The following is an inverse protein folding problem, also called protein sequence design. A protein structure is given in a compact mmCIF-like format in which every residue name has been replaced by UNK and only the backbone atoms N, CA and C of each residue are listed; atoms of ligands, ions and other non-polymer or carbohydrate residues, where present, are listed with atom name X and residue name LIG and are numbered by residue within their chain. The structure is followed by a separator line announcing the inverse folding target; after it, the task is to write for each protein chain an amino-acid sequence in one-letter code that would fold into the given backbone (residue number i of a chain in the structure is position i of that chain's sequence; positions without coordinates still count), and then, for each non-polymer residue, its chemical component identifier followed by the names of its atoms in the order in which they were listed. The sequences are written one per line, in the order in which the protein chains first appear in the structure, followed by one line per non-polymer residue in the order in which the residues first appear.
data_IF_561008784715
#
_entry.id   IF_561008784715
#
_cell.length_a   1.000
_cell.length_b   1.000
_cell.length_c   1.000
_cell.angle_alpha   90.00
_cell.angle_beta   90.00
_cell.angle_gamma   90.00
#
_symmetry.space_group_name_H-M   'P 1'
#
loop_
_entity.id
_entity.type
_entity.pdbx_description
1 polymer ?
#
# COMPACT_ATOMS: atom_id res chain seq x y z
N UNK A 1 -21.36 -21.23 3.38
CA UNK A 1 -20.04 -21.88 3.48
C UNK A 1 -19.41 -21.34 4.50
N UNK A 2 -19.36 -21.79 5.52
CA UNK A 2 -18.53 -21.32 6.95
C UNK A 2 -17.51 -20.72 6.32
N UNK A 3 -17.06 -19.41 7.40
CA UNK A 3 -16.01 -19.18 6.97
C UNK A 3 -14.52 -19.24 7.50
N UNK A 4 -13.83 -19.94 6.25
CA UNK A 4 -13.04 -21.29 6.55
C UNK A 4 -11.97 -20.87 7.40
N UNK A 5 -11.22 -19.65 7.75
CA UNK A 5 -10.85 -19.05 8.65
C UNK A 5 -10.95 -17.96 9.12
N UNK A 6 -11.22 -17.46 10.34
CA UNK A 6 -11.82 -16.21 10.55
C UNK A 6 -10.15 -15.33 10.44
N UNK A 7 -10.20 -14.15 10.51
CA UNK A 7 -8.70 -13.09 10.11
C UNK A 7 -8.39 -12.71 11.70
N UNK A 8 -7.48 -11.90 11.81
CA UNK A 8 -7.37 -11.29 13.46
C UNK A 8 -8.17 -10.04 12.66
N UNK A 9 -9.50 -9.41 13.27
CA UNK A 9 -10.07 -7.79 12.97
C UNK A 9 -8.86 -6.86 12.87
N UNK A 10 -8.70 -6.30 11.91
CA UNK A 10 -7.71 -4.77 11.47
C UNK A 10 -7.72 -3.99 12.71
N UNK A 11 -8.72 -3.50 13.83
CA UNK A 11 -8.85 -3.18 14.44
C UNK A 11 -8.25 -3.90 15.58
N UNK A 12 -7.66 -4.50 16.41
CA UNK A 12 -7.27 -5.43 16.94
C UNK A 12 -5.82 -5.51 16.55
N UNK A 13 -4.91 -4.75 15.64
CA UNK A 13 -3.60 -5.10 14.95
C UNK A 13 -3.42 -4.33 16.22
N UNK A 14 -2.24 -4.75 17.11
CA UNK A 14 -1.24 -3.64 17.71
C UNK A 14 -0.27 -3.15 17.15
N UNK A 15 0.47 -1.84 17.36
CA UNK A 15 1.49 -1.60 16.23
C UNK A 15 1.21 -1.34 15.22
N UNK A 16 2.76 -1.06 14.79
CA UNK A 16 3.02 -0.90 12.94
C UNK A 16 2.00 0.29 12.76
N UNK A 17 1.44 1.80 13.58
CA UNK A 17 0.99 2.62 12.94
C UNK A 17 1.21 3.52 11.77
N UNK A 18 2.79 3.46 11.06
CA UNK A 18 3.18 3.79 10.09
C UNK A 18 2.44 2.96 8.67
N UNK A 19 2.51 1.38 8.72
CA UNK A 19 1.42 0.56 8.30
C UNK A 19 0.57 0.93 7.97
N UNK A 20 -0.65 1.02 8.72
CA UNK A 20 -1.73 1.08 8.87
C UNK A 20 -2.23 2.68 8.17
N UNK A 21 -1.91 3.50 8.50
CA UNK A 21 -1.49 5.15 8.44
C UNK A 21 -1.17 4.48 6.69
N UNK A 22 -0.21 4.40 5.96
CA UNK A 22 -0.13 4.24 4.79
C UNK A 22 -1.00 3.43 3.99
N UNK A 23 -1.56 2.13 4.54
CA UNK A 23 -2.80 1.01 3.89
C UNK A 23 -3.75 2.36 3.75
N UNK A 24 -4.13 3.28 5.29
CA UNK A 24 -5.65 4.24 4.99
C UNK A 24 -5.34 5.22 3.89
N UNK A 25 -4.33 5.86 3.97
CA UNK A 25 -3.68 6.78 3.08
C UNK A 25 -3.65 5.95 1.22
N UNK A 26 -3.41 5.08 0.98
CA UNK A 26 -3.37 4.43 -0.13
C UNK A 26 -4.67 4.47 -0.56
N UNK A 27 -5.59 3.69 0.70
CA UNK A 27 -7.39 3.98 0.18
C UNK A 27 -7.81 5.24 -0.19
N UNK A 28 -8.05 6.03 0.27
CA UNK A 28 -8.68 7.18 0.68
C UNK A 28 -8.43 7.69 -0.60
N UNK A 29 -6.80 7.79 -1.46
CA UNK A 29 -6.39 8.56 -2.40
C UNK A 29 -5.55 7.64 -3.24
N UNK A 30 -6.28 6.92 -4.05
CA UNK A 30 -5.38 5.91 -4.85
C UNK A 30 -4.67 6.72 -5.88
N UNK A 31 -4.60 7.81 -6.06
CA UNK A 31 -3.89 8.91 -6.94
C UNK A 31 -2.48 8.65 -6.37
N UNK A 32 -2.22 8.35 -5.31
CA UNK A 32 -1.23 8.40 -4.62
C UNK A 32 0.04 7.35 -5.23
N UNK A 33 -0.49 6.34 -6.26
CA UNK A 33 0.17 5.18 -6.79
C UNK A 33 0.42 3.98 -6.14
N UNK A 34 0.29 3.73 -5.06
CA UNK A 34 0.30 2.35 -4.20
C UNK A 34 1.88 2.44 -3.03
N UNK A 35 1.20 1.44 -2.05
CA UNK A 35 2.31 1.67 -1.10
C UNK A 35 3.25 0.29 -1.37
N UNK A 36 4.66 0.72 -0.51
CA UNK A 36 5.53 -0.22 -0.50
C UNK A 36 6.20 -0.18 0.53
N UNK A 37 6.15 -1.49 1.18
CA UNK A 37 6.35 -1.52 2.58
C UNK A 37 7.93 -2.44 2.74
N UNK A 38 8.63 -1.55 3.06
CA UNK A 38 9.76 -2.22 3.95
C UNK A 38 10.67 -2.27 4.89
N UNK A 39 10.80 -3.49 4.70
CA UNK A 39 11.02 -4.12 6.60
C UNK A 39 11.70 -5.69 6.24
N UNK A 40 12.22 -6.08 7.23
CA UNK A 40 12.70 -7.69 7.70
C UNK A 40 11.09 -8.80 7.50
N UNK A 41 11.86 -9.82 7.38
CA UNK A 41 11.05 -10.72 7.72
C UNK A 41 9.99 -11.39 8.55
N UNK A 42 9.19 -11.43 8.73
CA UNK A 42 7.73 -11.92 10.62
C UNK A 42 7.60 -10.45 11.06
N UNK A 43 7.88 -9.40 10.04
CA UNK A 43 6.99 -8.02 11.21
C UNK A 43 5.41 -7.96 10.68
N UNK A 44 5.09 -9.13 10.77
CA UNK A 44 3.34 -9.60 10.43
C UNK A 44 2.85 -8.75 9.00
N UNK A 45 3.08 -7.89 8.59
CA UNK A 45 3.08 -7.02 7.06
C UNK A 45 2.10 -7.87 6.86
N UNK A 46 1.97 -9.08 6.05
CA UNK A 46 1.22 -9.89 5.64
C UNK A 46 -0.50 -10.12 6.07
N UNK A 47 -0.15 -9.88 7.35
CA UNK A 47 -1.59 -9.72 8.33
C UNK A 47 -2.19 -8.55 7.98
N UNK A 48 -1.54 -7.45 8.45
CA UNK A 48 -1.98 -6.75 8.23
C UNK A 48 -2.19 -5.62 6.93
N UNK A 49 -2.19 -5.82 6.26
CA UNK A 49 -2.24 -6.16 4.97
C UNK A 49 -3.92 -7.22 4.25
N UNK A 50 -3.85 -8.40 4.77
CA UNK A 50 -4.95 -8.83 4.88
C UNK A 50 -5.87 -9.20 5.38
N UNK A 51 -5.93 -8.14 6.81
CA UNK A 51 -7.21 -7.84 7.84
C UNK A 51 -7.61 -6.73 7.42
N UNK A 52 -7.07 -5.84 6.39
CA UNK A 52 -7.04 -4.36 5.86
C UNK A 52 -7.93 -4.75 4.46
N UNK A 53 -7.75 -5.84 3.66
CA UNK A 53 -8.03 -5.71 2.42
C UNK A 53 -9.75 -6.46 2.63
N UNK A 54 -9.70 -7.36 3.79
CA UNK A 54 -10.94 -8.14 4.44
C UNK A 54 -11.86 -7.17 5.14
N UNK A 55 -11.39 -6.21 6.18
CA UNK A 55 -12.21 -4.55 6.69
C UNK A 55 -12.96 -4.10 5.62
N UNK A 56 -11.95 -3.75 4.71
CA UNK A 56 -12.63 -2.58 3.63
C UNK A 56 -13.21 -3.22 1.77
N UNK A 57 -12.78 -4.00 1.82
CA UNK A 57 -13.22 -4.98 0.63
C UNK A 57 -14.17 -6.30 0.84
N UNK A 58 -13.69 -6.74 1.93
CA UNK A 58 -14.73 -8.14 2.27
C UNK A 58 -14.09 -9.26 2.12
N UNK A 59 -12.88 -8.95 0.75
CA UNK A 59 -12.38 -10.15 0.31
C UNK A 59 -10.87 -9.97 0.70
N UNK A 60 -10.39 -11.09 0.50
CA UNK A 60 -8.56 -11.29 0.93
C UNK A 60 -8.00 -10.35 -0.53
N UNK A 61 -7.19 -9.98 -0.55
CA UNK A 61 -6.19 -9.12 -1.68
C UNK A 61 -5.65 -10.87 -2.30
N UNK A 62 -5.81 -10.22 -3.72
CA UNK A 62 -5.05 -10.85 -5.01
C UNK A 62 -3.84 -11.01 -4.32
N UNK A 63 -2.69 -12.22 -4.50
CA UNK A 63 -1.41 -12.15 -3.95
C UNK A 63 -0.69 -12.51 -5.24
N UNK A 64 -0.06 -12.04 -5.60
CA UNK A 64 0.86 -12.34 -6.90
C UNK A 64 2.30 -12.87 -6.56
N UNK A 65 2.46 -14.11 -6.96
CA UNK A 65 3.82 -14.89 -6.35
C UNK A 65 4.98 -14.11 -7.17
N UNK A 66 6.26 -14.22 -6.82
CA UNK A 66 7.46 -14.17 -6.97
C UNK A 66 8.03 -14.67 -8.40
N UNK A 67 6.88 -16.01 -8.78
CA UNK A 67 7.59 -16.44 -10.18
C UNK A 67 5.98 -16.40 -10.97
N UNK A 68 5.58 -15.69 -11.05
CA UNK A 68 4.46 -15.32 -11.87
C UNK A 68 4.74 -14.96 -13.20
N UNK A 69 4.56 -15.33 -14.01
CA UNK A 69 4.36 -15.44 -15.34
C UNK A 69 3.77 -14.28 -15.92
N UNK A 70 3.87 -13.81 -17.65
CA UNK A 70 2.75 -12.77 -17.74
C UNK A 70 1.34 -13.21 -17.72
N UNK A 71 1.30 -14.27 -18.46
CA UNK A 71 -0.22 -15.27 -18.40
C UNK A 71 -0.77 -15.23 -17.63
N UNK A 72 -0.09 -15.40 -16.01
CA UNK A 72 -1.13 -15.54 -15.06
C UNK A 72 -1.39 -14.12 -14.66
N UNK A 73 -0.15 -13.08 -14.65
CA UNK A 73 -0.59 -11.61 -14.40
C UNK A 73 -1.81 -11.12 -15.24
N UNK A 74 -1.14 -10.98 -16.43
CA UNK A 74 -2.16 -10.34 -17.19
C UNK A 74 -3.52 -11.09 -17.97
N UNK A 75 -3.39 -12.66 -17.41
CA UNK A 75 -4.81 -13.54 -17.85
C UNK A 75 -4.33 -13.83 -19.47
N UNK A 76 -4.74 -14.82 -19.86
CA UNK A 76 -4.38 -15.57 -21.30
C UNK A 76 -5.37 -16.84 -21.40
N UNK A 77 -4.95 -17.81 -22.04
CA UNK A 77 -5.20 -19.00 -22.32
C UNK A 77 -4.74 -20.11 -21.36
N UNK A 78 -5.72 -21.04 -21.17
CA UNK A 78 -5.50 -21.85 -20.30
C UNK A 78 -4.84 -22.88 -20.78
N UNK A 79 -3.35 -23.21 -20.54
CA UNK A 79 -2.35 -24.37 -20.86
C UNK A 79 -2.97 -25.70 -20.99
N UNK A 80 -3.79 -25.71 -20.23
CA UNK A 80 -4.13 -27.34 -19.95
C UNK A 80 -5.54 -27.26 -20.76
N UNK A 81 -6.31 -26.37 -20.84
CA UNK A 81 -7.17 -26.28 -22.24
C UNK A 81 -6.64 -26.54 -23.46
N UNK A 82 -5.72 -26.07 -23.65
CA UNK A 82 -4.82 -26.09 -25.17
C UNK A 82 -4.52 -27.49 -25.59
N UNK A 83 -3.76 -27.56 -24.33
CA UNK A 83 -3.33 -29.26 -24.58
C UNK A 83 -4.46 -30.61 -24.98
N UNK A 84 -5.80 -29.69 -24.28
CA UNK A 84 -6.75 -30.58 -24.58
C UNK A 84 -7.79 -30.59 -25.61
N UNK A 85 -7.48 -28.95 -26.62
CA UNK A 85 -7.86 -28.63 -28.07
C UNK A 85 -8.60 -28.13 -27.63
N UNK A 86 -9.09 -27.28 -26.64
CA UNK A 86 -10.07 -26.15 -25.60
C UNK A 86 -9.22 -25.03 -26.05
N UNK A 87 -10.24 -23.95 -26.34
CA UNK A 87 -9.60 -22.35 -25.99
C UNK A 87 -10.40 -21.81 -24.91
N UNK A 88 -9.74 -22.22 -23.57
CA UNK A 88 -10.37 -21.76 -22.77
C UNK A 88 -9.81 -20.39 -21.85
N UNK A 89 -10.13 -19.18 -21.65
CA UNK A 89 -9.85 -18.37 -21.41
C UNK A 89 -9.86 -18.21 -19.90
N UNK A 90 -7.99 -17.56 -19.11
CA UNK A 90 -8.36 -17.77 -17.79
C UNK A 90 -8.31 -15.64 -17.42
N UNK A 91 -8.82 -15.40 -16.43
CA UNK A 91 -9.18 -13.81 -15.63
C UNK A 91 -7.29 -13.73 -15.42
N UNK A 92 -6.76 -12.66 -15.48
CA UNK A 92 -5.01 -12.55 -14.82
C UNK A 92 -5.57 -11.89 -13.53
N UNK A 93 -4.64 -12.07 -13.08
CA UNK A 93 -4.01 -11.42 -11.47
C UNK A 93 -4.84 -10.24 -11.34
N UNK A 94 -4.60 -9.39 -12.21
CA UNK A 94 -5.04 -8.06 -12.19
C UNK A 94 -6.22 -7.76 -12.35
N UNK A 95 -6.63 -8.15 -13.36
CA UNK A 95 -8.26 -8.22 -13.42
C UNK A 95 -8.83 -8.76 -12.12
N UNK A 96 -8.32 -9.91 -11.81
CA UNK A 96 -9.20 -10.41 -9.97
C UNK A 96 -8.75 -9.53 -8.93
N UNK A 97 -7.40 -8.39 -9.07
CA UNK A 97 -7.30 -7.43 -8.40
C UNK A 97 -8.28 -6.48 -8.25
N UNK A 98 -8.63 -5.90 -9.86
CA UNK A 98 -9.45 -4.95 -9.90
C UNK A 98 -10.63 -5.48 -9.53
N UNK A 99 -11.76 -6.48 -9.31
CA UNK A 99 -12.54 -6.98 -8.29
C UNK A 99 -12.59 -7.18 -7.16
N UNK A 100 -11.55 -7.42 -6.51
CA UNK A 100 -11.01 -7.64 -4.83
C UNK A 100 -10.49 -6.52 -4.73
N UNK A 101 -9.99 -5.50 -5.62
CA UNK A 101 -10.08 -4.00 -5.02
C UNK A 101 -8.54 -4.03 -3.97
N UNK A 102 -7.52 -4.99 -3.59
CA UNK A 102 -6.31 -4.90 -3.29
C UNK A 102 -5.16 -6.09 -4.37
N UNK A 103 -4.35 -5.75 -4.45
CA UNK A 103 -3.31 -6.65 -5.10
C UNK A 103 -2.16 -6.28 -4.38
N UNK A 104 -1.77 -7.42 -4.03
CA UNK A 104 -0.65 -7.72 -2.69
C UNK A 104 0.97 -8.52 -3.26
N UNK A 105 1.42 -7.86 -3.50
CA UNK A 105 3.00 -8.46 -3.92
C UNK A 105 3.91 -8.42 -2.60
N UNK A 106 4.34 -9.82 -2.84
CA UNK A 106 5.33 -10.39 -1.45
C UNK A 106 6.86 -9.82 -2.29
N UNK A 107 7.47 -9.53 -2.07
CA UNK A 107 9.45 -9.45 -2.42
C UNK A 107 9.08 -8.81 -3.46
N UNK A 108 8.83 -7.84 -3.53
CA UNK A 108 8.65 -6.85 -5.26
C UNK A 108 9.73 -7.09 -5.85
N UNK A 109 11.33 -7.04 -4.80
CA UNK A 109 12.21 -7.02 -5.54
C UNK A 109 13.01 -8.39 -6.01
N UNK A 110 12.07 -9.19 -6.11
CA UNK A 110 12.59 -10.52 -6.78
C UNK A 110 11.76 -10.84 -7.31
N UNK A 111 10.75 -9.91 -8.26
CA UNK A 111 10.04 -9.83 -9.28
C UNK A 111 10.87 -9.36 -10.89
N UNK A 112 10.40 -9.74 -11.91
CA UNK A 112 11.19 -9.66 -13.09
C UNK A 112 10.94 -7.87 -13.08
N UNK A 113 11.44 -6.99 -13.41
CA UNK A 113 11.22 -5.42 -13.94
C UNK A 113 10.24 -5.51 -14.88
N UNK A 114 9.71 -6.07 -15.49
CA UNK A 114 9.06 -6.27 -16.66
C UNK A 114 7.59 -6.14 -15.77
N UNK A 115 7.15 -7.16 -15.09
CA UNK A 115 5.69 -7.43 -14.66
C UNK A 115 6.00 -6.26 -13.57
N UNK A 116 6.84 -5.48 -12.93
CA UNK A 116 6.58 -4.90 -11.84
C UNK A 116 6.35 -3.39 -12.68
N UNK A 117 6.90 -3.18 -13.62
CA UNK A 117 6.72 -2.15 -14.90
C UNK A 117 4.90 -1.93 -14.56
N UNK A 118 4.66 -3.38 -15.71
CA UNK A 118 3.29 -3.18 -16.22
C UNK A 118 2.35 -3.00 -14.93
N UNK A 119 2.45 -3.85 -13.74
CA UNK A 119 1.78 -3.62 -12.93
C UNK A 119 2.09 -1.88 -12.34
N UNK A 120 2.40 -1.47 -12.08
CA UNK A 120 2.58 -0.04 -12.00
C UNK A 120 2.40 0.54 -12.84
N UNK A 121 2.41 0.63 -14.55
CA UNK A 121 1.70 1.08 -15.07
C UNK A 121 0.01 1.29 -15.43
N UNK A 122 -0.65 0.18 -14.88
CA UNK A 122 -2.06 -0.25 -15.02
C UNK A 122 -2.23 0.62 -13.67
N UNK A 123 -1.59 0.28 -12.32
CA UNK A 123 -1.69 1.42 -11.36
C UNK A 123 -1.86 3.35 -11.34
N UNK A 124 -1.45 3.63 -12.53
CA UNK A 124 -1.10 4.43 -13.19
C UNK A 124 -1.88 5.17 -14.14
N UNK A 125 -2.66 4.18 -14.79
CA UNK A 125 -3.06 4.66 -15.84
C UNK A 125 -4.73 4.59 -15.44
N UNK A 126 -4.83 2.86 -14.87
CA UNK A 126 -6.25 2.24 -14.36
C UNK A 126 -6.81 1.45 -15.55
N UNK A 127 -5.68 1.35 -16.55
CA UNK A 127 -5.83 0.44 -17.66
C UNK A 127 -5.18 -0.86 -17.98
N UNK A 128 -5.60 -1.64 -17.96
CA UNK A 128 -5.15 -2.94 -17.92
C UNK A 128 -5.17 -3.12 -20.18
N UNK A 129 -4.13 -3.26 -20.79
CA UNK A 129 -3.92 -3.53 -21.95
C UNK A 129 -3.10 -4.54 -22.29
N UNK A 130 -3.91 -5.53 -22.83
CA UNK A 130 -3.14 -7.17 -23.47
C UNK A 130 -3.39 -6.90 -25.01
N UNK A 131 -2.09 -6.31 -25.32
CA UNK A 131 -1.76 -6.64 -26.86
C UNK A 131 -0.93 -7.75 -26.95
N UNK A 132 -1.18 -9.02 -27.76
CA UNK A 132 -0.67 -10.14 -28.10
C UNK A 132 -1.03 -10.31 -30.01
N UNK A 133 -0.27 -11.07 -29.99
CA UNK A 133 0.08 -11.49 -31.58
C UNK A 133 -1.69 -12.28 -31.85
N UNK A 134 -2.34 -11.68 -32.34
CA UNK A 134 -3.57 -12.43 -32.59
C UNK A 134 -4.80 -12.28 -32.26
N UNK A 135 -4.83 -11.56 -30.56
CA UNK A 135 -5.77 -10.95 -30.01
C UNK A 135 -5.54 -9.68 -29.16
N UNK A 136 -6.19 -8.73 -30.25
CA UNK A 136 -6.50 -7.17 -29.78
C UNK A 136 -7.76 -7.29 -28.70
N UNK A 137 -7.07 -7.45 -27.31
CA UNK A 137 -8.21 -7.00 -26.30
C UNK A 137 -8.76 -5.41 -26.10
N UNK A 138 -9.14 -4.83 -25.72
CA UNK A 138 -9.73 -4.22 -25.11
C UNK A 138 -9.14 -3.32 -24.38
N UNK A 139 -8.95 -2.31 -24.06
CA UNK A 139 -8.40 -2.00 -22.66
C UNK A 139 -9.47 -1.96 -21.60
N UNK A 140 -9.06 -2.84 -20.73
CA UNK A 140 -9.81 -3.08 -19.37
C UNK A 140 -9.63 -2.01 -18.48
N UNK A 141 -10.40 -1.27 -18.18
CA UNK A 141 -10.16 -0.39 -16.87
C UNK A 141 -10.42 -1.11 -15.59
N UNK A 142 -9.57 -0.89 -14.57
CA UNK A 142 -8.82 -1.80 -13.63
C UNK A 142 -8.59 -0.81 -12.91
N UNK A 143 -9.08 -0.87 -11.18
CA UNK A 143 -8.50 -0.05 -10.49
C UNK A 143 -8.40 -1.04 -8.48
N UNK A 144 -7.16 -0.76 -8.53
CA UNK A 144 -7.06 -1.38 -7.15
C UNK A 144 -5.89 -0.96 -6.55
N UNK A 145 -5.79 -1.36 -4.95
CA UNK A 145 -4.57 -0.54 -4.23
C UNK A 145 -3.27 -1.91 -4.50
N UNK A 146 -2.49 -1.42 -4.74
CA UNK A 146 -0.89 -2.07 -4.92
C UNK A 146 -0.80 -2.06 -3.40
N UNK A 147 -0.02 -3.09 -2.76
CA UNK A 147 0.70 -3.11 -1.53
C UNK A 147 1.84 -4.19 -2.35
N UNK A 148 3.37 -3.18 -1.83
CA UNK A 148 4.28 -4.21 -2.69
C UNK A 148 5.13 -4.11 -0.96
N UNK A 149 5.58 -5.69 -1.02
CA UNK A 149 6.77 -5.62 0.43
C UNK A 149 8.08 -5.98 -0.30
N UNK A 150 9.04 -5.40 0.05
CA UNK A 150 10.44 -5.46 0.06
C UNK A 150 11.32 -6.20 1.57
N UNK A 151 12.06 -6.99 1.02
CA UNK A 151 13.50 -7.13 2.16
C UNK A 151 14.24 -6.22 1.73
N UNK A 152 14.98 -5.07 2.13
CA UNK A 152 16.12 -4.60 1.84
C UNK A 152 17.41 -5.78 1.88
N UNK A 153 17.15 -6.67 2.47
CA UNK A 153 18.48 -7.34 2.91
C UNK A 153 18.81 -8.21 1.46
N UNK A 154 17.50 -8.79 0.76
CA UNK A 154 17.48 -10.07 -0.33
C UNK A 154 17.81 -9.33 -1.72
N UNK A 155 17.75 -7.49 -1.86
CA UNK A 155 18.03 -6.93 -3.08
C UNK A 155 17.34 -5.57 -2.88
N UNK A 156 17.85 -5.14 -3.77
CA UNK A 156 17.41 -3.93 -3.89
C UNK A 156 16.44 -3.62 -5.18
N UNK A 157 14.97 -2.70 -5.29
CA UNK A 157 14.83 -2.25 -6.61
C UNK A 157 15.24 -1.01 -7.39
N UNK A 158 15.31 -1.30 -8.53
CA UNK A 158 15.94 -0.17 -9.11
C UNK A 158 14.92 1.34 -9.05
N UNK A 159 16.08 2.78 -8.98
CA UNK A 159 15.49 3.49 -8.32
C UNK A 159 14.47 3.88 -9.48
N UNK A 160 14.41 3.91 -10.69
CA UNK A 160 13.09 4.46 -11.72
C UNK A 160 11.99 3.75 -11.35
N UNK A 161 11.85 2.31 -10.99
CA UNK A 161 10.37 1.86 -10.21
C UNK A 161 10.02 2.10 -8.92
N UNK A 162 10.88 2.35 -8.13
CA UNK A 162 11.01 2.66 -6.72
C UNK A 162 10.20 4.21 -6.62
N UNK A 163 10.64 5.02 -7.67
CA UNK A 163 10.52 6.49 -7.71
C UNK A 163 8.62 6.42 -8.40
N UNK A 164 8.25 5.19 -8.53
CA UNK A 164 6.83 5.16 -9.28
C UNK A 164 6.00 4.83 -8.11
N UNK A 165 6.54 4.16 -7.09
CA UNK A 165 5.63 3.91 -6.01
C UNK A 165 5.44 5.08 -5.11
N UNK A 166 3.93 5.28 -4.69
CA UNK A 166 3.71 6.24 -3.89
C UNK A 166 4.44 6.59 -2.84
N UNK A 167 3.69 5.64 -1.39
CA UNK A 167 4.66 5.88 -0.72
C UNK A 167 5.43 4.57 0.15
N UNK A 168 6.96 5.11 0.22
CA UNK A 168 7.58 3.85 0.93
C UNK A 168 7.48 3.84 2.27
N UNK A 169 7.03 2.79 2.82
CA UNK A 169 6.90 2.65 4.78
C UNK A 169 7.80 1.77 5.02
N UNK A 170 9.07 2.66 5.97
CA UNK A 170 9.00 1.63 6.86
C UNK A 170 9.16 1.34 7.61
N UNK A 171 9.06 -0.88 8.07
CA UNK A 171 9.05 -1.20 9.52
C UNK A 171 9.53 -1.96 9.77
N UNK A 172 10.13 -1.64 11.10
CA UNK A 172 11.31 -2.23 12.05
C UNK A 172 10.73 -3.12 12.85
N UNK A 173 11.05 -4.19 13.48
CA UNK A 173 10.87 -4.75 14.68
C UNK A 173 10.56 -4.13 15.48
N UNK A 174 9.18 -4.23 16.44
CA UNK A 174 8.66 -3.52 17.41
C UNK A 174 9.91 -3.86 18.58
N UNK A 175 10.46 -2.94 19.08
CA UNK A 175 11.58 -3.01 20.15
C UNK A 175 11.25 -2.87 21.59
N UNK A 176 9.62 -2.23 21.78
CA UNK A 176 9.37 -2.36 23.17
C UNK A 176 8.88 -3.59 23.81
N UNK A 177 9.36 -4.03 24.73
CA UNK A 177 8.66 -5.40 25.37
C UNK A 177 7.43 -5.33 25.84
N UNK A 178 6.73 -3.95 26.09
CA UNK A 178 5.58 -3.80 26.13
C UNK A 178 4.24 -4.12 25.10
N UNK A 179 5.07 -3.19 23.88
CA UNK A 179 3.82 -3.75 22.57
C UNK A 179 4.35 -5.48 22.04
N UNK A 180 5.55 -5.91 22.00
CA UNK A 180 5.30 -7.34 21.74
C UNK A 180 4.84 -8.01 22.70
N UNK A 181 4.34 -7.72 24.26
CA UNK A 181 3.53 -8.61 24.86
C UNK A 181 1.85 -8.12 24.33
N UNK A 182 1.58 -7.14 24.29
CA UNK A 182 0.23 -6.91 23.53
C UNK A 182 -0.30 -7.53 22.14
N UNK A 183 0.95 -7.65 21.43
CA UNK A 183 0.66 -8.71 20.49
C UNK A 183 0.82 -10.02 20.56
N UNK A 184 1.35 -10.22 21.47
CA UNK A 184 1.67 -11.57 21.75
C UNK A 184 0.36 -12.57 22.52
N UNK A 185 -0.33 -11.57 23.37
CA UNK A 185 -1.38 -11.67 24.13
C UNK A 185 -2.80 -11.66 23.05
N UNK A 186 -2.78 -10.73 22.31
CA UNK A 186 -3.36 -10.39 20.88
C UNK A 186 -3.57 -11.87 20.28
N UNK A 187 -2.28 -12.22 19.75
CA UNK A 187 -2.22 -13.25 18.96
C UNK A 187 -3.02 -14.38 19.64
N UNK A 188 -2.16 -15.12 20.85
CA UNK A 188 -2.52 -15.83 21.24
C UNK A 188 -4.28 -16.59 22.10
N UNK A 189 -4.81 -14.79 22.07
CA UNK A 189 -6.17 -15.24 22.55
C UNK A 189 -7.28 -14.99 20.74
N UNK A 190 -6.91 -14.55 19.67
CA UNK A 190 -7.28 -14.78 18.40
C UNK A 190 -7.59 -16.12 17.99
N UNK A 191 -6.63 -17.23 18.39
CA UNK A 191 -5.82 -18.64 18.59
C UNK A 191 -6.74 -19.46 19.36
N UNK A 192 -7.45 -18.74 20.38
CA UNK A 192 -8.25 -19.36 21.20
C UNK A 192 -9.62 -18.72 20.87
N UNK A 193 -9.96 -17.75 20.22
CA UNK A 193 -11.30 -17.01 20.30
C UNK A 193 -11.67 -17.97 18.39
N UNK A 194 -10.83 -17.86 17.50
CA UNK A 194 -11.15 -18.65 15.97
C UNK A 194 -11.29 -19.88 16.31
N UNK A 195 -11.29 -21.03 17.16
CA UNK A 195 -11.52 -22.21 17.17
C UNK A 195 -12.79 -22.21 17.59
N UNK A 196 -13.59 -21.31 18.35
CA UNK A 196 -14.84 -21.60 18.97
C UNK A 196 -15.82 -21.04 17.45
N UNK A 197 -16.93 -21.81 17.70
CA UNK A 197 -18.28 -21.41 16.45
C UNK A 197 -18.50 -20.19 16.72
N UNK A 198 -18.75 -19.59 18.08
CA UNK A 198 -19.21 -18.07 17.94
C UNK A 198 -18.08 -17.72 19.07
N UNK A 199 -17.69 -16.15 18.78
CA UNK A 199 -16.86 -15.82 19.78
C UNK A 199 -17.56 -14.23 19.63
N UNK A 200 -17.44 -13.81 21.00
CA UNK A 200 -17.81 -12.91 21.22
C UNK A 200 -16.60 -11.40 21.28
N UNK A 201 -15.56 -11.75 21.13
CA UNK A 201 -14.27 -11.47 21.01
C UNK A 201 -14.35 -11.05 19.54
N UNK A 202 -14.87 -12.22 18.62
CA UNK A 202 -14.47 -11.74 17.09
C UNK A 202 -15.84 -11.16 16.72
N UNK A 203 -16.72 -10.86 17.45
CA UNK A 203 -18.33 -10.27 16.52
C UNK A 203 -17.69 -8.83 17.42
N UNK A 204 -17.34 -8.39 18.67
CA UNK A 204 -16.97 -6.52 19.29
C UNK A 204 -15.61 -6.72 18.17
N UNK A 205 -14.85 -7.63 17.29
CA UNK A 205 -13.56 -6.84 16.77
C UNK A 205 -14.35 -6.36 15.48
N UNK A 206 -15.07 -7.27 14.76
CA UNK A 206 -15.92 -7.26 13.34
C UNK A 206 -16.68 -5.92 13.75
N UNK A 207 -17.57 -5.50 14.61
CA UNK A 207 -18.30 -4.20 15.21
C UNK A 207 -17.06 -3.00 15.25
N UNK A 208 -15.62 -3.25 15.46
CA UNK A 208 -14.90 -2.22 15.53
C UNK A 208 -14.71 -1.97 13.89
N UNK A 209 -14.19 -3.10 13.37
CA UNK A 209 -13.71 -2.98 11.95
C UNK A 209 -15.03 -2.25 10.93
N UNK A 210 -16.30 -2.02 11.47
CA UNK A 210 -17.25 -2.34 10.60
C UNK A 210 -17.08 -0.52 10.63
N UNK A 211 -17.03 0.15 12.37
CA UNK A 211 -17.25 1.93 12.26
C UNK A 211 -15.85 2.17 11.49
N UNK A 212 -14.99 1.74 11.64
CA UNK A 212 -13.44 2.00 11.61
C UNK A 212 -13.45 1.99 9.89
N UNK A 213 -13.92 1.36 9.20
CA UNK A 213 -14.17 0.80 7.62
C UNK A 213 -15.27 2.33 7.40
N UNK A 214 -15.98 2.68 8.04
CA UNK A 214 -17.07 3.88 7.78
C UNK A 214 -16.26 5.33 7.31
N UNK A 215 -15.64 4.97 8.91
CA UNK A 215 -14.70 6.13 8.95
C UNK A 215 -14.00 6.48 8.11
N UNK A 216 -13.13 5.64 7.52
CA UNK A 216 -12.50 5.63 6.43
C UNK A 216 -12.74 5.73 4.82
N UNK A 217 -13.86 5.11 4.97
CA UNK A 217 -14.88 5.43 3.61
C UNK A 217 -15.58 7.30 3.88
N UNK A 218 -16.11 7.71 4.88
CA UNK A 218 -16.30 9.10 4.60
C UNK A 218 -15.01 10.06 4.69
N UNK A 219 -14.05 9.14 4.86
CA UNK A 219 -12.29 9.85 4.66
C UNK A 219 -12.56 9.99 3.03
N UNK A 220 -12.50 8.66 2.37
CA UNK A 220 -12.32 9.20 1.32
C UNK A 220 -13.31 9.72 0.40
N UNK A 221 -14.75 9.96 0.60
CA UNK A 221 -15.34 11.16 -0.15
C UNK A 221 -14.85 12.50 -0.13
N UNK A 222 -14.90 12.65 1.53
CA UNK A 222 -14.13 13.89 2.69
C UNK A 222 -12.58 14.83 1.83
N UNK A 223 -12.08 13.51 1.23
CA UNK A 223 -10.39 14.12 0.50
C UNK A 223 -10.87 14.48 -1.00
N UNK A 224 -11.61 13.95 -1.55
CA UNK A 224 -11.52 14.45 -2.97
C UNK A 224 -12.42 15.69 -3.33
N UNK A 225 -12.93 16.44 -2.29
CA UNK A 225 -13.30 17.50 -2.67
C UNK A 225 -12.32 18.61 -1.44
N UNK A 226 -11.45 18.26 -0.99
CA UNK A 226 -10.60 18.90 0.15
C UNK A 226 -9.68 20.08 -0.64
N UNK A 227 -9.20 21.33 -0.66
CA UNK A 227 -8.90 22.46 -1.06
C UNK A 227 -7.54 22.32 -0.37
N UNK A 228 -6.45 22.35 -1.23
CA UNK A 228 -4.43 22.25 -0.92
C UNK A 228 -4.63 23.45 -0.72
N UNK A 229 -4.43 24.56 -0.05
CA UNK A 229 -3.76 25.82 -0.41
C UNK A 229 -2.76 26.39 -0.69
N UNK A 230 -2.62 26.94 -1.40
CA UNK A 230 -1.31 27.66 -2.08
C UNK A 230 -0.20 27.44 -1.20
N UNK A 231 -0.13 27.80 -0.12
CA UNK A 231 1.18 28.06 1.06
C UNK A 231 1.83 26.46 1.15
N UNK A 232 0.96 25.43 1.27
CA UNK A 232 1.28 24.27 1.50
C UNK A 232 1.46 23.34 0.25
N UNK A 233 0.78 23.87 -1.47
CA UNK A 233 1.73 23.51 -2.54
C UNK A 233 3.53 24.17 -2.38
N UNK A 234 3.51 25.41 -2.43
CA UNK A 234 4.55 26.08 -1.55
C UNK A 234 5.41 25.30 -0.86
N UNK A 235 4.90 24.88 0.45
CA UNK A 235 5.55 23.90 1.27
C UNK A 235 5.70 22.61 0.72
N UNK A 236 4.93 22.04 0.11
CA UNK A 236 5.75 20.90 -0.72
C UNK A 236 6.88 20.75 -1.66
N UNK A 237 7.12 22.06 -2.40
CA UNK A 237 7.81 22.58 -3.31
C UNK A 237 9.33 22.67 -2.77
N UNK A 238 9.22 23.19 -1.81
CA UNK A 238 10.32 23.86 -0.67
C UNK A 238 10.94 22.49 -0.17
N UNK A 239 10.14 21.48 0.27
CA UNK A 239 10.44 20.32 0.74
C UNK A 239 11.37 19.76 0.16
N UNK A 240 10.91 19.42 -1.43
CA UNK A 240 11.10 18.60 -2.84
C UNK A 240 12.91 19.25 -3.08
N UNK A 241 12.64 20.63 -3.53
CA UNK A 241 13.77 21.60 -2.65
C UNK A 241 14.86 21.33 -2.08
N UNK A 242 14.55 21.16 -1.36
CA UNK A 242 15.76 20.82 -0.13
C UNK A 242 16.10 19.64 -0.18
N UNK A 243 15.31 18.28 -0.26
CA UNK A 243 15.81 17.13 0.13
C UNK A 243 16.34 16.37 -1.50
N UNK A 244 16.41 17.44 -2.64
CA UNK A 244 16.97 17.03 -3.93
C UNK A 244 16.34 16.11 -4.32
N UNK A 245 15.14 16.35 -4.76
CA UNK A 245 14.56 15.56 -5.66
C UNK A 245 14.43 15.10 -6.89
N UNK A 246 14.75 13.85 -7.48
CA UNK A 246 14.88 13.76 -9.05
C UNK A 246 13.68 14.15 -9.84
N UNK A 247 12.39 14.50 -9.33
CA UNK A 247 11.52 14.83 -10.35
C UNK A 247 10.38 15.41 -8.84
N UNK A 248 8.97 15.65 -10.00
CA UNK A 248 7.88 15.93 -9.58
C UNK A 248 6.83 15.10 -8.68
N UNK A 249 7.37 13.88 -9.10
CA UNK A 249 6.64 13.11 -8.31
C UNK A 249 6.23 12.77 -6.71
N UNK A 250 7.18 13.68 -6.46
CA UNK A 250 7.44 14.02 -4.69
C UNK A 250 6.59 14.38 -4.38
N UNK A 251 6.68 16.10 -4.28
CA UNK A 251 5.65 17.20 -4.30
C UNK A 251 4.39 16.55 -4.19
N UNK A 252 3.71 15.59 -5.92
CA UNK A 252 2.32 15.35 -6.00
C UNK A 252 1.57 14.59 -5.09
N UNK A 253 2.90 13.40 -4.85
CA UNK A 253 2.12 12.59 -3.77
C UNK A 253 1.94 13.02 -2.65
N UNK A 254 3.35 13.60 -2.20
CA UNK A 254 3.08 14.48 -0.59
C UNK A 254 2.07 15.17 -0.64
N UNK A 255 1.40 15.98 -1.38
CA UNK A 255 0.37 16.79 -1.13
C UNK A 255 -0.90 15.70 -1.32
N UNK A 256 -0.96 14.51 -2.00
CA UNK A 256 -2.42 14.21 -2.12
C UNK A 256 -2.16 13.27 -0.76
N UNK A 257 -1.11 12.87 -0.60
CA UNK A 257 -0.88 11.93 0.61
C UNK A 257 -1.49 13.02 1.83
N UNK A 258 -1.09 14.08 2.11
CA UNK A 258 -1.35 14.92 3.49
C UNK A 258 -2.81 15.54 3.15
N UNK A 259 -3.51 15.39 2.47
CA UNK A 259 -4.70 15.72 1.75
C UNK A 259 -5.67 14.09 2.11
N UNK A 260 -5.34 13.11 1.50
CA UNK A 260 -5.96 11.68 2.49
C UNK A 260 -5.93 11.74 4.11
N UNK A 261 -4.88 11.76 4.77
CA UNK A 261 -4.44 12.17 5.74
C UNK A 261 -5.01 12.95 7.05
N UNK A 262 -5.44 14.28 6.14
CA UNK A 262 -6.14 15.62 7.15
C UNK A 262 -7.81 14.63 7.06
N UNK A 263 -7.96 14.22 5.90
CA UNK A 263 -9.80 13.77 5.87
C UNK A 263 -9.45 12.86 6.69
N UNK A 264 -8.47 12.07 6.72
CA UNK A 264 -8.53 10.62 8.08
C UNK A 264 -8.81 10.64 9.18
N UNK A 265 -8.39 12.35 9.82
CA UNK A 265 -7.89 13.04 11.39
C UNK A 265 -9.34 13.88 11.00
N UNK A 266 -10.33 13.53 9.99
CA UNK A 266 -11.61 14.40 10.41
C UNK A 266 -11.35 16.16 10.07
N UNK A 267 -10.13 16.69 9.47
CA UNK A 267 -9.98 17.98 9.28
C UNK A 267 -10.73 18.38 7.75
N UNK A 268 -11.45 19.99 7.87
CA UNK A 268 -11.87 20.36 6.79
C UNK A 268 -10.78 20.61 5.76
N UNK A 269 -9.53 20.78 6.29
CA UNK A 269 -8.45 21.20 4.98
C UNK A 269 -7.24 20.93 5.49
N UNK A 270 -6.02 20.98 4.59
CA UNK A 270 -4.97 20.20 4.77
C UNK A 270 -3.73 21.30 5.80
N UNK A 271 -3.45 20.61 7.06
CA UNK A 271 -2.61 21.34 7.69
C UNK A 271 -0.88 21.27 7.25
N UNK A 272 -0.10 21.93 8.08
CA UNK A 272 1.11 21.48 7.90
C UNK A 272 1.59 20.92 8.84
N UNK A 273 0.91 20.27 9.74
CA UNK A 273 1.36 18.98 10.35
C UNK A 273 0.79 17.67 9.42
N UNK A 274 -0.10 17.78 8.64
CA UNK A 274 -0.30 16.78 7.54
C UNK A 274 0.86 16.03 6.80
N UNK A 275 1.28 17.19 6.09
CA UNK A 275 2.19 17.62 5.08
C UNK A 275 3.73 17.14 5.76
N UNK A 276 3.61 17.52 7.01
CA UNK A 276 4.95 16.89 7.86
C UNK A 276 4.61 15.46 8.57
N UNK A 277 3.35 14.84 8.78
CA UNK A 277 3.08 13.36 8.85
C UNK A 277 3.35 12.34 7.49
N UNK A 278 3.55 12.99 6.13
CA UNK A 278 3.71 11.75 5.15
C UNK A 278 4.14 12.21 4.12
N UNK A 279 5.36 13.25 4.55
CA UNK A 279 6.78 13.69 3.82
C UNK A 279 7.71 12.47 3.61
N UNK A 280 7.55 11.90 4.67
CA UNK A 280 8.92 10.87 5.37
C UNK A 280 8.76 9.85 4.36
N UNK A 281 7.51 9.18 4.25
CA UNK A 281 6.85 7.91 3.47
C UNK A 281 6.89 8.58 2.11
N UNK A 282 6.74 9.88 1.62
CA UNK A 282 6.12 10.53 -0.29
C UNK A 282 7.79 10.70 -0.65
N UNK A 283 9.06 10.98 0.54
CA UNK A 283 10.78 11.42 -0.08
C UNK A 283 11.23 10.28 0.10
N UNK A 284 11.55 9.65 0.82
CA UNK A 284 12.54 9.12 1.09
C UNK A 284 13.17 8.03 0.04
N UNK A 285 12.55 7.52 -0.31
CA UNK A 285 12.79 6.57 -2.26
C UNK A 285 13.01 7.38 -2.94
N UNK A 286 12.55 8.43 -3.27
CA UNK A 286 12.91 9.63 -4.15
C UNK A 286 14.14 10.50 -4.14
N UNK A 287 15.11 10.15 -2.90
CA UNK A 287 16.49 11.04 -2.61
C UNK A 287 17.38 10.88 -3.78
N UNK A 288 17.98 11.49 -4.25
CA UNK A 288 19.04 11.05 -4.91
C UNK A 288 19.85 10.53 -4.25
N UNK A 289 20.17 10.09 -3.27
CA UNK A 289 21.08 9.02 -2.52
C UNK A 289 21.11 8.34 -2.95
N UNK A 290 19.09 7.63 -2.67
CA UNK A 290 18.92 6.32 -2.70
C UNK A 290 19.49 5.92 -4.74
N UNK A 291 19.93 6.97 -5.41
CA UNK A 291 19.93 6.65 -7.09
C UNK A 291 21.43 5.75 -7.03
N UNK A 292 21.93 6.11 -5.98
CA UNK A 292 23.28 5.60 -5.66
C UNK A 292 23.34 4.86 -4.83
N UNK A 293 22.67 3.72 -4.57
CA UNK A 293 22.51 2.56 -3.36
C UNK A 293 22.88 2.59 -2.00
N UNK A 294 22.94 4.27 -1.67
CA UNK A 294 22.57 4.41 -0.28
C UNK A 294 21.20 3.57 0.15
N UNK A 295 21.20 3.37 1.51
CA UNK A 295 20.23 2.18 2.29
C UNK A 295 18.87 4.10 2.69
N UNK A 296 18.15 2.81 1.97
CA UNK A 296 16.60 3.53 2.45
C UNK A 296 16.28 3.73 3.85
N UNK A 297 16.89 4.34 4.32
CA UNK A 297 16.84 4.86 6.07
C UNK A 297 16.32 6.40 6.31
N UNK A 298 15.04 6.74 7.15
CA UNK A 298 14.57 8.54 7.67
C UNK A 298 15.62 8.42 8.93
N UNK A 299 16.35 9.23 8.80
CA UNK A 299 17.26 9.88 9.85
C UNK A 299 16.71 10.54 10.33
N UNK A 300 17.51 11.11 12.06
CA UNK A 300 16.81 12.09 13.03
C UNK A 300 17.78 13.19 11.91
N UNK A 301 18.41 13.48 11.23
CA UNK A 301 18.84 14.61 10.36
C UNK A 301 18.10 14.91 9.37
N UNK A 302 17.76 13.96 8.73
CA UNK A 302 16.43 14.48 7.82
C UNK A 302 15.30 14.66 8.50
N UNK A 303 14.85 14.14 9.66
CA UNK A 303 13.88 14.80 10.97
C UNK A 303 14.03 16.16 11.41
N UNK A 304 15.33 16.87 11.21
CA UNK A 304 15.57 18.31 11.44
C UNK A 304 15.42 18.77 10.49
N UNK A 305 16.14 18.33 9.14
CA UNK A 305 15.82 19.17 7.77
C UNK A 305 14.53 19.83 7.76
N UNK A 306 13.90 18.70 7.83
CA UNK A 306 12.24 18.63 7.73
C UNK A 306 11.46 19.80 8.54
N UNK A 307 11.77 19.61 9.85
CA UNK A 307 11.59 20.69 10.63
C UNK A 307 11.99 21.99 10.25
N UNK A 308 13.13 21.94 9.93
CA UNK A 308 13.62 23.38 9.82
C UNK A 308 12.93 24.54 8.63
N UNK A 309 12.44 23.48 7.41
CA UNK A 309 11.78 23.79 6.51
C UNK A 309 10.63 24.11 6.77
N UNK A 310 9.90 23.18 7.78
CA UNK A 310 8.92 23.75 8.36
C UNK A 310 8.56 24.94 8.75
N UNK A 311 9.83 25.21 9.70
CA UNK A 311 9.77 26.50 11.06
C UNK A 311 9.78 28.02 10.23
N UNK A 312 9.81 27.85 8.25
CA UNK A 312 9.91 28.93 8.14
C UNK A 312 11.66 29.26 7.87
N UNK A 313 12.06 30.28 6.92
CA UNK A 313 13.09 31.08 7.17
C UNK A 313 13.04 32.22 7.98
#
# INVERSE_FOLDING_TARGET
MPERHPLLPYSYLVGQEALRRGLEIAYVMPSVGGILISGERGTAKSTAVRSFARMMYGELPVTLPINATDDRVMGGLRIDALMRGDTEEQPGLLEQAGEQGVLYVDEVNLLDDHIVNLILDVVSTGLLVVQREGLDKPAIPVTFTLVGTMNPEEGTLRPQLLDRFGLLVPISAETSAETRNEVLKTVLRFDVERAKERSGWLEDGAALDRAHRERIAAAREAARGMPVREELTILCARIAAEFELAGHRGEIVMAQAARALAALEGREGVGEEDVAGVAPYAIMHRRREVAYGEGIAWTGEDARRLRKVLSGP
#
